data_IF_982685182585
#
_entry.id   IF_982685182585
#
_cell.length_a   1.000
_cell.length_b   1.000
_cell.length_c   1.000
_cell.angle_alpha   90.00
_cell.angle_beta   90.00
_cell.angle_gamma   90.00
#
_symmetry.space_group_name_H-M   'P 1'
#
loop_
_entity.id
_entity.type
_entity.pdbx_description
1 polymer ?
#
# COMPACT_ATOMS: atom_id res chain seq x y z
N UNK A 1 -0.90 -14.84 -34.03
CA UNK A 1 -2.03 -14.73 -33.19
C UNK A 1 -1.39 -13.72 -31.75
N UNK A 2 -2.45 -12.24 -32.08
CA UNK A 2 -1.80 -10.95 -31.12
C UNK A 2 -2.03 -11.42 -29.88
N UNK A 3 -0.88 -11.85 -29.08
CA UNK A 3 -0.74 -11.86 -27.80
C UNK A 3 -1.03 -10.05 -27.22
N UNK A 4 -1.70 -9.49 -26.61
CA UNK A 4 -2.41 -8.37 -26.55
C UNK A 4 -2.06 -8.41 -25.14
N UNK A 5 -0.69 -7.31 -24.51
CA UNK A 5 -0.13 -7.78 -23.32
C UNK A 5 -0.70 -6.55 -22.56
N UNK A 6 -1.26 -7.63 -21.61
CA UNK A 6 -1.95 -6.72 -20.54
C UNK A 6 -1.40 -6.14 -19.04
N UNK A 7 -1.49 -4.84 -19.17
CA UNK A 7 -0.54 -3.89 -18.15
C UNK A 7 -1.45 -3.30 -17.67
N UNK A 8 -1.12 -3.85 -16.02
CA UNK A 8 -2.09 -3.37 -14.53
C UNK A 8 -1.23 -2.35 -14.14
N UNK A 9 -1.70 -1.14 -13.87
CA UNK A 9 -0.72 -0.25 -12.90
C UNK A 9 -1.38 -0.13 -11.73
N UNK A 10 -1.18 0.48 -10.41
CA UNK A 10 -1.58 0.70 -9.14
C UNK A 10 -1.03 1.55 -8.71
N UNK A 11 -1.77 2.20 -7.58
CA UNK A 11 -1.32 2.74 -6.85
C UNK A 11 -1.85 2.65 -5.01
N UNK A 12 -0.96 2.64 -4.55
CA UNK A 12 -1.24 2.19 -2.81
C UNK A 12 -1.59 3.73 -1.73
N UNK A 13 -2.51 3.65 -1.42
CA UNK A 13 -3.03 4.80 -0.51
C UNK A 13 -3.35 4.21 0.97
N UNK A 14 -2.48 3.50 1.26
CA UNK A 14 -3.02 3.06 2.85
C UNK A 14 -1.52 3.05 3.37
N UNK A 15 -0.94 3.26 4.33
CA UNK A 15 0.29 3.55 5.31
C UNK A 15 0.57 4.73 6.14
N UNK A 16 1.36 4.67 7.35
CA UNK A 16 2.05 5.59 7.94
C UNK A 16 2.45 6.83 7.07
N UNK A 17 2.95 6.65 5.79
CA UNK A 17 3.32 7.52 5.36
C UNK A 17 2.24 8.36 4.32
N UNK A 18 1.11 7.88 4.02
CA UNK A 18 -0.29 8.71 3.71
C UNK A 18 -0.36 9.16 4.79
N UNK A 19 -0.93 8.54 5.83
CA UNK A 19 -1.16 8.95 7.26
C UNK A 19 -0.69 10.49 7.84
N UNK A 20 0.84 10.70 7.81
CA UNK A 20 1.57 11.61 7.97
C UNK A 20 1.42 13.18 6.81
N UNK A 21 1.44 12.49 5.90
CA UNK A 21 0.97 13.43 4.63
C UNK A 21 -0.36 14.14 4.81
N UNK A 22 -1.51 14.03 5.19
CA UNK A 22 -3.02 14.07 5.28
C UNK A 22 -2.75 15.08 6.77
N UNK A 23 -2.35 14.90 7.45
CA UNK A 23 -1.36 15.45 8.72
C UNK A 23 -1.27 17.53 8.10
N UNK A 24 0.27 16.95 7.38
CA UNK A 24 0.23 17.90 6.76
C UNK A 24 -0.36 19.02 5.92
N UNK A 25 -1.41 17.87 5.14
CA UNK A 25 -1.88 19.04 3.98
C UNK A 25 -3.21 18.99 4.65
N UNK A 26 -3.67 18.82 5.97
CA UNK A 26 -4.91 18.78 6.63
C UNK A 26 -6.37 17.73 5.53
N UNK A 27 -5.73 17.29 5.21
CA UNK A 27 -6.70 16.38 3.95
C UNK A 27 -7.17 15.01 4.74
N UNK A 28 -8.26 14.44 4.74
CA UNK A 28 -8.31 13.23 5.10
C UNK A 28 -7.80 12.16 3.65
N UNK A 29 -7.25 11.26 4.13
CA UNK A 29 -6.19 9.83 3.69
C UNK A 29 -7.42 9.89 2.11
N UNK A 30 -8.62 9.55 2.09
CA UNK A 30 -9.86 9.31 1.22
C UNK A 30 -9.57 10.82 -0.22
N UNK A 31 -9.53 11.53 0.53
CA UNK A 31 -9.39 12.76 -0.25
C UNK A 31 -7.83 13.46 -1.10
N UNK A 32 -6.95 12.92 -0.29
CA UNK A 32 -5.49 12.81 -0.65
C UNK A 32 -5.08 12.09 -1.67
N UNK A 33 -5.74 10.84 -1.02
CA UNK A 33 -5.15 9.61 -2.34
C UNK A 33 -5.90 9.37 -3.71
N UNK A 34 -7.31 10.06 -3.60
CA UNK A 34 -7.87 10.52 -4.92
C UNK A 34 -7.37 11.64 -5.79
N UNK A 35 -6.94 13.24 -4.86
CA UNK A 35 -5.97 13.70 -5.92
C UNK A 35 -4.90 12.93 -6.25
N UNK A 36 -3.97 12.40 -5.81
CA UNK A 36 -2.72 11.42 -5.85
C UNK A 36 -2.86 10.45 -7.23
N UNK A 37 -4.01 9.98 -7.06
CA UNK A 37 -4.44 9.36 -7.93
C UNK A 37 -5.10 9.65 -9.30
N UNK A 38 -5.70 11.05 -9.20
CA UNK A 38 -5.69 11.64 -10.70
C UNK A 38 -4.60 12.14 -11.19
N UNK A 39 -3.92 12.97 -10.16
CA UNK A 39 -2.36 13.30 -11.26
C UNK A 39 -1.67 12.15 -12.19
N UNK A 40 -1.35 10.70 -11.12
CA UNK A 40 -1.00 9.85 -11.72
C UNK A 40 -1.34 9.50 -12.66
N UNK A 41 -2.81 9.12 -12.79
CA UNK A 41 -3.44 8.86 -13.80
C UNK A 41 -3.42 9.65 -15.33
N UNK A 42 -3.40 11.11 -14.61
CA UNK A 42 -2.98 12.04 -15.80
C UNK A 42 -1.73 11.68 -16.55
N UNK A 43 -1.10 11.64 -15.91
CA UNK A 43 0.62 11.71 -16.23
C UNK A 43 0.72 10.27 -17.46
N UNK A 44 -0.22 9.01 -16.49
CA UNK A 44 0.26 7.87 -17.09
C UNK A 44 -0.88 7.73 -19.07
N UNK A 45 -1.67 8.80 -18.81
CA UNK A 45 -2.45 9.08 -19.95
C UNK A 45 -1.50 10.08 -21.09
N UNK A 46 -1.13 10.85 -20.36
CA UNK A 46 -0.50 11.90 -21.19
C UNK A 46 0.81 11.00 -22.00
N UNK A 47 2.05 9.98 -20.93
CA UNK A 47 3.12 9.61 -21.48
C UNK A 47 2.86 8.07 -22.02
N UNK A 48 1.27 8.00 -21.96
CA UNK A 48 1.54 6.39 -22.98
C UNK A 48 0.66 6.17 -24.24
N UNK A 49 0.99 5.79 -25.38
CA UNK A 49 0.08 5.47 -26.50
C UNK A 49 -0.60 3.74 -26.44
N UNK A 50 -0.64 3.57 -24.84
CA UNK A 50 -1.43 1.84 -24.60
C UNK A 50 -2.37 2.51 -23.78
N UNK A 51 -3.62 1.27 -23.65
CA UNK A 51 -4.58 1.14 -22.86
C UNK A 51 -3.81 0.93 -21.92
N UNK A 52 -3.97 1.40 -20.39
CA UNK A 52 -3.56 0.42 -19.01
C UNK A 52 -4.97 0.28 -18.52
N UNK A 53 -4.57 -0.53 -17.59
CA UNK A 53 -5.56 -0.71 -16.49
C UNK A 53 -5.19 -0.09 -15.20
N UNK A 54 -5.55 0.38 -14.63
CA UNK A 54 -5.51 1.45 -13.24
C UNK A 54 -6.39 1.09 -12.67
N UNK A 55 -5.79 0.42 -11.20
CA UNK A 55 -6.47 0.41 -10.13
C UNK A 55 -5.78 0.99 -9.17
N UNK A 56 -6.83 1.46 -8.05
CA UNK A 56 -6.35 1.91 -6.93
C UNK A 56 -6.78 1.04 -5.21
N UNK A 57 -5.83 1.21 -4.67
CA UNK A 57 -6.38 0.47 -3.48
C UNK A 57 -7.67 1.19 -2.47
N UNK A 58 -7.69 2.06 -2.82
CA UNK A 58 -9.25 2.79 -2.52
C UNK A 58 -10.35 2.25 -2.60
N UNK A 59 -10.63 2.04 -4.51
CA UNK A 59 -11.45 1.47 -4.87
C UNK A 59 -11.76 -0.19 -4.62
N UNK A 60 -10.19 -0.62 -4.90
CA UNK A 60 -9.90 -1.92 -4.76
C UNK A 60 -10.85 -2.45 -3.15
N UNK A 61 -10.74 -1.99 -2.09
CA UNK A 61 -10.94 -1.62 -1.03
C UNK A 61 -12.57 -1.67 -0.82
N UNK A 62 -12.78 -0.53 -1.52
CA UNK A 62 -14.65 -0.33 -1.56
C UNK A 62 -15.06 -0.94 -2.22
N UNK A 63 -14.72 -1.76 -3.07
CA UNK A 63 -15.43 -2.97 -3.77
C UNK A 63 -14.77 -4.33 -3.25
N UNK A 64 -13.32 -4.60 -2.25
CA UNK A 64 -12.91 -5.74 -2.07
C UNK A 64 -12.32 -5.64 -0.23
N UNK A 65 -12.24 -5.04 0.44
CA UNK A 65 -12.42 -5.16 1.60
C UNK A 65 -13.25 -6.51 1.88
N UNK A 66 -14.51 -6.84 2.07
CA UNK A 66 -15.20 -8.07 1.91
C UNK A 66 -14.28 -9.51 1.08
N UNK A 67 -13.52 -9.35 0.32
CA UNK A 67 -12.93 -10.62 -0.32
C UNK A 67 -11.53 -10.73 0.60
N UNK A 68 -10.65 -9.34 1.54
CA UNK A 68 -9.22 -9.51 1.78
C UNK A 68 -10.04 -10.03 3.20
N UNK A 69 -10.95 -9.77 4.13
CA UNK A 69 -11.58 -9.99 5.32
C UNK A 69 -12.29 -11.67 5.20
N UNK A 70 -12.90 -11.69 4.19
CA UNK A 70 -13.05 -13.24 3.66
C UNK A 70 -11.96 -14.29 3.41
N UNK A 71 -10.72 -14.06 2.99
CA UNK A 71 -9.51 -14.65 2.86
C UNK A 71 -9.30 -14.82 3.80
N UNK A 72 -9.20 -13.99 4.99
CA UNK A 72 -8.78 -13.90 5.87
C UNK A 72 -9.25 -14.42 7.21
N UNK A 73 -10.85 -14.38 6.92
CA UNK A 73 -11.04 -15.48 7.79
C UNK A 73 -11.64 -16.94 7.54
N UNK A 74 -12.03 -17.23 6.34
CA UNK A 74 -12.72 -18.47 5.98
C UNK A 74 -11.26 -18.83 5.41
N UNK A 75 -10.38 -18.48 4.73
CA UNK A 75 -9.35 -19.39 4.27
C UNK A 75 -8.19 -19.64 5.51
N UNK A 76 -8.05 -18.47 5.58
CA UNK A 76 -6.39 -18.19 6.60
C UNK A 76 -6.41 -18.67 7.99
N UNK A 77 -7.78 -18.11 8.47
CA UNK A 77 -7.86 -18.36 9.80
C UNK A 77 -8.62 -19.93 10.18
N UNK A 78 -9.31 -20.30 9.54
CA UNK A 78 -9.83 -21.76 9.73
C UNK A 78 -9.33 -22.94 9.30
N UNK A 79 -8.07 -22.52 8.75
CA UNK A 79 -7.32 -23.19 8.61
C UNK A 79 -5.92 -23.43 9.32
N UNK A 80 -6.05 -22.92 10.21
CA UNK A 80 -5.24 -22.64 11.07
C UNK A 80 -3.91 -21.88 10.84
N UNK A 81 -3.77 -21.61 9.78
CA UNK A 81 -2.14 -20.80 8.81
C UNK A 81 -1.96 -19.40 9.41
N UNK A 82 -2.75 -18.63 10.55
CA UNK A 82 -2.71 -17.62 11.05
C UNK A 82 -2.65 -17.47 12.69
N UNK A 83 -2.02 -17.18 13.65
CA UNK A 83 -2.06 -17.20 14.54
C UNK A 83 -1.89 -15.42 15.31
N UNK A 84 -2.51 -15.30 16.40
CA UNK A 84 -2.10 -13.92 17.13
C UNK A 84 -0.72 -13.91 17.94
N UNK A 85 0.16 -12.95 17.61
CA UNK A 85 1.66 -12.59 18.22
C UNK A 85 1.86 -11.25 18.77
N UNK A 86 3.13 -10.86 19.71
CA UNK A 86 3.78 -10.10 19.76
C UNK A 86 4.80 -9.60 19.02
N UNK A 87 4.93 -8.93 17.91
CA UNK A 87 6.44 -8.48 17.73
C UNK A 87 7.01 -7.21 18.68
N UNK A 88 8.20 -7.57 18.51
CA UNK A 88 9.40 -6.88 19.68
C UNK A 88 10.71 -6.67 18.77
N UNK A 89 10.67 -5.28 18.33
CA UNK A 89 12.00 -4.93 16.83
C UNK A 89 12.18 -3.85 16.44
N UNK A 90 12.43 -3.80 15.33
CA UNK A 90 12.63 -2.28 14.51
C UNK A 90 12.00 -2.18 13.59
N UNK A 91 11.17 -0.99 13.57
CA UNK A 91 9.77 -0.88 12.63
C UNK A 91 10.54 0.81 12.05
N UNK A 92 10.50 0.59 10.70
CA UNK A 92 10.66 2.28 9.80
C UNK A 92 9.25 2.97 9.42
N UNK A 93 9.10 3.94 9.73
CA UNK A 93 7.54 4.43 9.86
C UNK A 93 7.63 5.03 8.24
N UNK A 94 8.64 5.49 7.48
CA UNK A 94 8.77 6.15 6.22
C UNK A 94 8.78 4.39 5.30
N UNK A 95 9.37 3.69 5.67
CA UNK A 95 9.90 2.53 4.53
C UNK A 95 8.81 1.58 4.76
N UNK A 96 8.03 1.51 5.97
CA UNK A 96 6.94 0.56 5.84
C UNK A 96 7.37 -0.66 6.43
N UNK A 97 8.56 -1.05 6.79
CA UNK A 97 9.34 -2.62 7.25
C UNK A 97 9.88 -2.41 8.38
N UNK A 98 10.01 -4.11 8.50
CA UNK A 98 10.75 -4.28 9.68
C UNK A 98 12.09 -4.47 9.63
N UNK A 99 12.79 -3.90 10.35
CA UNK A 99 14.56 -4.23 10.50
C UNK A 99 14.96 -5.60 11.24
N UNK A 100 16.19 -5.88 11.13
CA UNK A 100 16.86 -6.97 11.79
C UNK A 100 17.80 -6.27 12.69
N UNK A 101 18.15 -6.66 13.72
CA UNK A 101 19.56 -6.50 14.72
C UNK A 101 20.47 -5.91 13.76
N UNK A 102 20.63 -6.62 12.32
CA UNK A 102 22.19 -6.47 12.01
C UNK A 102 21.82 -5.68 10.95
N UNK A 103 20.51 -4.95 10.47
CA UNK A 103 20.27 -3.87 9.39
C UNK A 103 20.17 -2.47 10.13
N UNK A 104 20.24 -2.38 11.14
CA UNK A 104 20.39 -1.15 11.97
C UNK A 104 21.61 -0.67 12.87
N UNK A 105 21.85 0.18 12.46
CA UNK A 105 23.53 1.08 13.31
C UNK A 105 23.00 2.04 14.32
N UNK A 106 23.75 1.94 15.25
CA UNK A 106 23.32 3.07 16.23
C UNK A 106 24.41 4.28 16.31
N UNK A 107 23.89 5.47 15.89
CA UNK A 107 24.51 6.71 15.27
C UNK A 107 24.34 7.61 16.12
N UNK A 108 24.79 8.13 16.99
CA UNK A 108 24.72 8.61 18.04
C UNK A 108 23.74 8.33 19.24
N UNK A 109 23.28 7.72 19.70
CA UNK A 109 22.46 6.99 20.83
C UNK A 109 21.26 7.15 19.90
N UNK A 110 21.10 7.08 18.28
CA UNK A 110 19.58 6.60 17.83
C UNK A 110 20.46 5.55 16.91
N UNK A 111 19.03 5.06 17.01
CA UNK A 111 19.33 3.78 15.80
C UNK A 111 18.89 4.30 14.25
N UNK A 112 19.62 3.91 13.55
CA UNK A 112 19.45 4.65 12.12
C UNK A 112 19.17 3.51 11.29
#
# INVERSE_FOLDING_TARGET
MNMVLYVQISTTAYGYGVFIACIETLLSAFVYGFILDMKIYHKLLLLSRRHYSFITTPIFYANGDAYILYIFQNKLQTSGFIYKDVYRGWYSVIDECFYSDKDVQDVNGKKV
#
